data_IF_089897307797
#
_entry.id   IF_089897307797
#
_cell.length_a   1.000
_cell.length_b   1.000
_cell.length_c   1.000
_cell.angle_alpha   90.00
_cell.angle_beta   90.00
_cell.angle_gamma   90.00
#
_symmetry.space_group_name_H-M   'P 1'
#
loop_
_entity.id
_entity.type
_entity.pdbx_description
1 polymer ?
#
# COMPACT_ATOMS: atom_id res chain seq x y z
N UNK A 1 -16.96 -6.21 -12.58
CA UNK A 1 -16.46 -7.90 -12.95
C UNK A 1 -15.17 -7.40 -12.06
N UNK A 2 -14.92 -8.27 -11.02
CA UNK A 2 -13.66 -8.40 -10.05
C UNK A 2 -12.38 -8.46 -10.72
N UNK A 3 -11.51 -7.38 -10.34
CA UNK A 3 -9.91 -7.58 -10.66
C UNK A 3 -9.38 -7.63 -9.24
N UNK A 4 -8.67 -8.77 -9.35
CA UNK A 4 -7.52 -8.93 -8.27
C UNK A 4 -6.40 -8.93 -8.58
N UNK A 5 -5.24 -8.24 -7.30
CA UNK A 5 -4.27 -8.17 -7.71
C UNK A 5 -3.58 -9.38 -7.05
N UNK A 6 -2.44 -9.80 -7.68
CA UNK A 6 -1.39 -10.59 -6.94
C UNK A 6 -0.21 -9.72 -6.13
N UNK A 7 -0.01 -10.74 -5.97
CA UNK A 7 1.33 -9.65 -4.71
C UNK A 7 2.46 -9.60 -5.59
N UNK A 8 2.95 -10.17 -7.08
CA UNK A 8 3.71 -9.36 -7.83
C UNK A 8 2.76 -7.98 -8.37
N UNK A 9 1.52 -8.26 -8.63
CA UNK A 9 1.28 -7.20 -9.25
C UNK A 9 1.39 -6.00 -8.55
N UNK A 10 0.82 -6.18 -7.02
CA UNK A 10 1.32 -4.73 -5.96
C UNK A 10 2.93 -4.50 -5.96
N UNK A 11 3.24 -5.47 -5.69
CA UNK A 11 5.18 -4.94 -5.75
C UNK A 11 5.57 -4.45 -6.98
N UNK A 12 5.03 -4.94 -8.30
CA UNK A 12 5.16 -3.57 -9.25
C UNK A 12 4.51 -2.25 -9.31
N UNK A 13 3.18 -1.96 -8.88
CA UNK A 13 2.47 -1.02 -8.77
C UNK A 13 3.21 -0.21 -7.57
N UNK A 14 4.01 -0.47 -6.77
CA UNK A 14 4.16 0.11 -5.37
C UNK A 14 5.85 -0.20 -5.86
N UNK A 15 6.12 -0.34 -6.44
CA UNK A 15 7.67 -0.46 -6.36
C UNK A 15 8.40 -0.99 -5.26
N UNK A 16 7.88 -1.85 -4.84
CA UNK A 16 8.63 -2.73 -3.13
C UNK A 16 8.97 -4.02 -3.70
N UNK A 17 9.51 -4.40 -3.28
CA UNK A 17 10.24 -6.22 -3.31
C UNK A 17 9.31 -6.79 -2.78
N UNK A 18 9.14 -8.13 -3.22
CA UNK A 18 8.22 -8.86 -2.67
C UNK A 18 8.58 -9.38 -1.40
N UNK A 19 9.80 -9.34 -1.07
CA UNK A 19 10.45 -9.48 0.58
C UNK A 19 9.45 -8.73 1.19
N UNK A 20 9.58 -7.44 0.76
CA UNK A 20 9.19 -6.25 1.66
C UNK A 20 7.53 -6.46 1.81
N UNK A 21 6.62 -7.27 1.00
CA UNK A 21 5.06 -6.96 1.42
C UNK A 21 5.33 -8.29 1.69
N UNK A 22 5.66 -9.59 2.06
CA UNK A 22 5.66 -10.67 2.73
C UNK A 22 6.14 -10.31 3.76
N UNK A 23 7.52 -9.39 4.61
CA UNK A 23 7.48 -8.82 5.74
C UNK A 23 6.04 -8.20 6.54
N UNK A 24 5.82 -7.20 5.54
CA UNK A 24 4.20 -6.23 5.95
C UNK A 24 3.39 -7.06 6.55
N UNK A 25 2.86 -8.17 5.79
CA UNK A 25 1.94 -9.38 6.37
C UNK A 25 2.12 -9.64 7.34
N UNK A 26 3.88 -10.11 7.61
CA UNK A 26 3.71 -10.93 8.71
C UNK A 26 3.81 -9.40 10.19
N UNK A 27 3.99 -8.70 9.64
CA UNK A 27 4.05 -7.63 10.91
C UNK A 27 2.80 -7.06 10.61
N UNK A 28 1.85 -7.11 9.91
CA UNK A 28 0.33 -6.65 10.17
C UNK A 28 0.32 -4.99 9.28
N UNK A 29 1.21 -4.56 8.30
CA UNK A 29 1.41 -3.25 7.87
C UNK A 29 1.18 -3.72 6.32
N UNK A 30 1.36 -2.67 5.87
CA UNK A 30 1.19 -2.56 4.25
C UNK A 30 -0.40 -2.85 3.94
N UNK A 31 -0.60 -3.07 2.62
CA UNK A 31 -2.33 -3.00 1.82
C UNK A 31 -2.90 -4.27 2.64
N UNK A 32 -4.39 -3.87 3.09
CA UNK A 32 -5.03 -5.00 2.85
C UNK A 32 -5.04 -5.96 1.84
N UNK A 33 -5.42 -7.53 2.00
CA UNK A 33 -5.05 -8.37 1.55
C UNK A 33 -5.86 -9.62 2.34
N UNK A 34 -6.27 -10.21 1.37
CA UNK A 34 -7.19 -11.60 1.53
C UNK A 34 -6.51 -13.32 0.59
N UNK A 35 -6.94 -14.28 1.51
CA UNK A 35 -6.54 -15.29 0.99
C UNK A 35 -7.86 -15.76 0.33
N UNK A 36 -7.36 -16.27 -1.28
CA UNK A 36 -8.42 -16.85 -2.07
C UNK A 36 -7.91 -18.22 -2.17
N UNK A 37 -8.02 -19.15 -0.91
CA UNK A 37 -7.46 -20.12 -0.84
C UNK A 37 -6.29 -20.17 -0.63
N UNK A 38 -5.21 -20.81 -0.88
CA UNK A 38 -3.66 -20.65 -0.27
C UNK A 38 -3.28 -19.14 -0.91
N UNK A 39 -3.82 -18.68 -1.96
CA UNK A 39 -2.94 -17.47 -2.70
C UNK A 39 -3.52 -16.34 -2.24
N UNK A 40 -2.65 -15.32 -2.11
CA UNK A 40 -2.87 -14.13 -1.69
C UNK A 40 -3.25 -13.29 -3.15
N UNK A 41 -4.43 -12.23 -2.74
CA UNK A 41 -4.57 -11.43 -3.14
C UNK A 41 -5.16 -9.82 -2.70
N UNK A 42 -5.06 -9.28 -3.66
CA UNK A 42 -5.32 -7.42 -2.65
C UNK A 42 -6.55 -6.96 -4.06
N UNK A 43 -7.20 -5.63 -3.21
CA UNK A 43 -8.48 -5.70 -4.03
C UNK A 43 -7.42 -3.93 -4.85
N UNK A 44 -7.40 -3.38 -5.69
CA UNK A 44 -6.82 -2.28 -6.09
C UNK A 44 -7.45 -1.40 -5.51
N UNK A 45 -8.47 -1.27 -5.00
CA UNK A 45 -9.15 0.20 -4.15
C UNK A 45 -9.01 -0.15 -2.67
N UNK A 46 -8.20 -1.29 -2.54
CA UNK A 46 -7.47 -1.83 -0.95
C UNK A 46 -6.25 -0.43 -0.79
N UNK A 47 -5.80 -1.01 -2.32
CA UNK A 47 -4.11 -0.94 -2.21
C UNK A 47 -4.04 0.76 -2.28
N UNK A 48 -5.08 1.25 -2.72
CA UNK A 48 -4.93 3.07 -3.58
C UNK A 48 -5.61 3.31 -2.41
N UNK A 49 -6.52 2.96 -1.85
CA UNK A 49 -6.68 3.51 0.01
C UNK A 49 -5.77 3.52 0.97
N UNK A 50 -4.91 2.35 0.98
CA UNK A 50 -3.77 2.70 1.71
C UNK A 50 -2.53 3.26 1.83
N UNK A 51 -2.23 3.12 0.06
CA UNK A 51 -1.51 4.33 -0.29
C UNK A 51 -1.63 5.63 -0.20
N UNK A 52 -2.97 6.16 -0.34
CA UNK A 52 -3.33 7.63 0.20
C UNK A 52 -3.32 7.73 1.38
N UNK A 53 -3.13 7.14 2.42
CA UNK A 53 -3.23 7.11 3.97
C UNK A 53 -1.95 7.31 4.01
N UNK A 54 -0.70 7.16 3.67
CA UNK A 54 0.67 6.74 3.88
C UNK A 54 1.11 8.15 4.23
N UNK A 55 2.25 8.24 5.19
CA UNK A 55 2.40 9.91 5.37
C UNK A 55 2.92 10.46 4.27
N UNK A 56 3.14 11.38 3.72
CA UNK A 56 4.27 11.99 2.63
C UNK A 56 5.53 13.09 3.94
N UNK A 57 6.58 12.62 3.33
CA UNK A 57 7.62 13.43 3.62
C UNK A 57 8.66 14.07 2.11
N UNK A 58 10.01 14.48 2.95
CA UNK A 58 10.41 15.32 2.18
C UNK A 58 10.23 16.79 1.71
N UNK A 59 9.39 16.81 0.88
CA UNK A 59 9.11 18.18 0.43
C UNK A 59 7.90 18.79 1.03
N UNK A 60 7.77 19.85 0.95
CA UNK A 60 6.86 20.96 1.67
C UNK A 60 5.55 20.03 0.85
N UNK A 61 5.64 20.35 1.03
CA UNK A 61 4.51 20.17 0.94
C UNK A 61 4.01 19.64 0.62
N UNK A 62 3.60 19.68 0.43
CA UNK A 62 2.75 19.67 0.59
C UNK A 62 2.02 19.15 0.55
N UNK A 63 1.98 19.59 0.24
CA UNK A 63 1.07 19.29 0.01
C UNK A 63 0.26 18.81 0.22
N UNK A 64 -0.11 18.66 0.46
CA UNK A 64 -1.25 18.02 0.64
C UNK A 64 -1.86 17.82 1.33
N UNK A 65 -1.82 18.10 2.15
CA UNK A 65 -2.08 17.79 2.22
C UNK A 65 -2.53 17.71 3.15
N UNK A 66 -2.29 17.84 3.24
CA UNK A 66 -2.01 17.72 4.22
C UNK A 66 -2.00 17.84 4.55
N UNK A 67 -1.68 17.94 4.80
CA UNK A 67 -1.38 17.93 5.71
C UNK A 67 -1.38 17.19 6.31
N UNK A 68 -0.65 17.78 6.11
CA UNK A 68 -0.26 17.69 6.92
C UNK A 68 0.06 17.49 7.49
N UNK A 69 0.68 18.01 7.81
CA UNK A 69 0.95 18.23 7.95
C UNK A 69 1.33 17.85 9.01
N UNK A 70 1.84 17.99 9.41
CA UNK A 70 2.22 18.00 9.72
C UNK A 70 3.37 17.67 10.20
N UNK A 71 3.33 17.93 10.16
CA UNK A 71 4.03 17.98 10.03
C UNK A 71 4.76 17.91 9.76
N UNK A 72 5.05 18.40 9.33
CA UNK A 72 5.18 18.25 8.69
C UNK A 72 5.68 18.17 8.37
N UNK A 73 6.48 18.72 8.78
CA UNK A 73 6.33 18.54 7.94
C UNK A 73 6.96 18.76 8.11
#
# INVERSE_FOLDING_TARGET
>A
MLTLLTERDVSKQLRVSLGSLRRWRMIRQGPPFFKVGPLVRYRPEDVETWLSAQPTGGGAQSQRKAATDRLSA
#
